data_IF_513540326962
#
_entry.id   IF_513540326962
#
_cell.length_a   1.000
_cell.length_b   1.000
_cell.length_c   1.000
_cell.angle_alpha   90.00
_cell.angle_beta   90.00
_cell.angle_gamma   90.00
#
_symmetry.space_group_name_H-M   'P 1'
#
loop_
_entity.id
_entity.type
_entity.pdbx_description
1 polymer ?
#
# COMPACT_ATOMS: atom_id res chain seq x y z
N UNK A 1 25.89 -13.95 5.24
CA UNK A 1 26.04 -13.14 4.15
C UNK A 1 24.73 -12.67 3.87
N UNK A 2 23.82 -13.24 3.35
CA UNK A 2 22.39 -12.44 2.90
C UNK A 2 21.71 -11.98 4.09
N UNK A 3 22.08 -12.48 5.15
CA UNK A 3 21.23 -12.40 6.68
C UNK A 3 21.71 -11.10 6.72
N UNK A 4 23.27 -10.61 6.69
CA UNK A 4 23.73 -9.42 7.27
C UNK A 4 23.88 -8.29 6.19
N UNK A 5 23.55 -8.56 4.60
CA UNK A 5 23.00 -7.61 4.08
C UNK A 5 21.93 -7.23 3.76
N UNK A 6 20.88 -8.17 4.30
CA UNK A 6 19.45 -7.60 4.61
C UNK A 6 19.09 -6.85 5.54
N UNK A 7 19.72 -7.18 6.58
CA UNK A 7 19.82 -6.18 7.91
C UNK A 7 19.59 -4.73 7.79
N UNK A 8 20.85 -4.61 6.80
CA UNK A 8 21.03 -3.09 6.02
C UNK A 8 20.33 -2.48 5.10
N UNK A 9 19.59 -3.00 4.52
CA UNK A 9 18.86 -2.98 3.59
C UNK A 9 17.31 -2.61 4.14
N UNK A 10 16.89 -4.04 5.23
CA UNK A 10 15.51 -3.31 6.27
C UNK A 10 16.16 -2.59 7.51
N UNK A 11 16.88 -1.88 7.59
CA UNK A 11 17.52 -0.19 8.36
C UNK A 11 16.53 0.44 7.95
N UNK A 12 15.07 0.65 8.32
CA UNK A 12 14.43 1.87 8.13
C UNK A 12 14.53 2.40 8.77
N UNK A 13 15.10 3.58 8.31
CA UNK A 13 14.76 4.89 9.49
C UNK A 13 12.82 5.39 9.46
N UNK A 14 12.69 4.93 11.24
CA UNK A 14 11.29 5.55 11.67
C UNK A 14 10.32 6.39 11.14
N UNK A 15 11.23 7.75 10.35
CA UNK A 15 10.55 8.88 9.48
C UNK A 15 10.82 8.67 8.27
N UNK A 16 10.82 7.50 7.74
CA UNK A 16 11.22 7.29 6.50
C UNK A 16 9.49 6.87 6.07
N UNK A 17 9.05 7.59 5.02
CA UNK A 17 7.93 7.47 4.44
C UNK A 17 7.86 6.77 3.03
N UNK A 18 6.78 6.04 2.58
CA UNK A 18 6.78 5.51 0.81
C UNK A 18 6.74 6.97 0.02
N UNK A 19 6.78 6.72 -1.04
CA UNK A 19 6.83 7.69 -1.96
C UNK A 19 5.39 8.01 -2.29
N UNK A 20 4.47 7.02 -2.48
CA UNK A 20 3.08 7.37 -2.58
C UNK A 20 2.65 8.03 -1.31
N UNK A 21 2.86 8.28 0.01
CA UNK A 21 2.62 8.65 1.31
C UNK A 21 2.82 10.19 0.96
N UNK A 22 4.09 10.43 0.33
CA UNK A 22 4.41 11.85 0.18
C UNK A 22 3.44 12.37 -0.99
N UNK A 23 2.83 11.84 -2.13
CA UNK A 23 2.08 12.36 -3.23
C UNK A 23 1.00 12.37 -2.54
N UNK A 24 0.02 11.47 -1.77
CA UNK A 24 -0.96 11.56 -1.13
C UNK A 24 -0.83 13.36 -0.22
N UNK A 25 0.23 13.26 0.29
CA UNK A 25 0.35 14.36 1.44
C UNK A 25 0.56 15.85 0.46
N UNK A 26 1.03 15.68 -0.77
CA UNK A 26 0.97 16.83 -1.95
C UNK A 26 0.17 16.82 -2.57
N UNK A 27 -0.99 16.05 -2.46
CA UNK A 27 -2.21 16.02 -3.22
C UNK A 27 -2.00 15.52 -5.23
N UNK A 28 -0.77 14.68 -4.95
CA UNK A 28 -0.45 14.42 -6.08
C UNK A 28 -1.02 12.81 -6.78
N UNK A 29 -1.14 12.34 -7.64
CA UNK A 29 -1.83 11.27 -8.57
C UNK A 29 -0.55 10.33 -7.41
N UNK A 30 -0.90 8.72 -7.12
CA UNK A 30 0.07 8.12 -6.61
C UNK A 30 0.16 6.99 -7.47
N UNK A 31 1.16 6.06 -7.93
CA UNK A 31 1.20 5.21 -8.70
C UNK A 31 0.50 3.33 -8.08
N UNK A 32 -0.45 3.56 -7.40
CA UNK A 32 -1.44 2.89 -6.43
C UNK A 32 -1.44 1.96 -8.26
N UNK A 33 -1.86 1.99 -9.40
CA UNK A 33 -2.20 1.27 -10.46
C UNK A 33 -0.80 0.49 -10.96
N UNK A 34 -0.30 1.22 -10.47
CA UNK A 34 0.89 -0.33 -11.59
C UNK A 34 1.09 -1.49 -10.39
N UNK A 35 2.23 -1.47 -9.67
CA UNK A 35 2.62 -2.65 -8.82
C UNK A 35 1.38 -3.55 -8.40
N UNK A 36 1.01 -2.40 -7.85
CA UNK A 36 -0.88 -3.54 -7.04
C UNK A 36 -1.39 -4.22 -7.94
N UNK A 37 -1.43 -3.01 -9.23
CA UNK A 37 -2.49 -3.58 -9.95
C UNK A 37 -2.05 -5.01 -11.00
N UNK A 38 -0.72 -4.64 -10.97
CA UNK A 38 -0.12 -5.57 -11.18
C UNK A 38 -0.05 -7.12 -11.26
N UNK A 39 -0.20 -6.75 -9.16
CA UNK A 39 -0.79 -8.02 -8.15
C UNK A 39 -1.29 -8.49 -8.38
N UNK A 40 -2.95 -7.63 -8.46
CA UNK A 40 -4.59 -7.86 -8.68
C UNK A 40 -4.36 -8.56 -9.46
N UNK A 41 -4.17 -8.05 -11.01
CA UNK A 41 -3.93 -8.81 -12.54
C UNK A 41 -3.31 -10.16 -12.02
N UNK A 42 -2.59 -10.39 -11.65
CA UNK A 42 -1.55 -11.83 -11.33
C UNK A 42 -2.41 -12.74 -10.62
N UNK A 43 -3.38 -12.18 -9.33
CA UNK A 43 -4.16 -12.94 -8.09
C UNK A 43 -5.09 -13.50 -8.75
N UNK A 44 -6.11 -12.37 -10.18
CA UNK A 44 -6.80 -13.17 -10.62
C UNK A 44 -6.49 -14.32 -11.67
N UNK A 45 -5.49 -13.95 -12.25
CA UNK A 45 -4.97 -15.37 -13.57
C UNK A 45 -4.88 -16.16 -12.73
N UNK A 46 -4.17 -16.01 -11.30
CA UNK A 46 -4.35 -17.49 -10.37
C UNK A 46 -5.45 -17.95 -9.41
N UNK A 47 -6.69 -17.56 -9.84
CA UNK A 47 -7.73 -17.97 -8.96
C UNK A 47 -7.77 -17.71 -7.37
N UNK A 48 -6.38 -17.06 -7.24
CA UNK A 48 -6.10 -16.29 -5.64
C UNK A 48 -7.07 -15.17 -5.11
N UNK A 49 -8.08 -15.12 -4.12
CA UNK A 49 -8.60 -14.24 -3.57
C UNK A 49 -7.32 -13.11 -3.13
N UNK A 50 -7.24 -12.31 -3.16
CA UNK A 50 -6.74 -10.94 -2.85
C UNK A 50 -7.06 -9.81 -2.14
N UNK A 51 -7.78 -10.07 -1.13
CA UNK A 51 -9.16 -9.17 -0.51
C UNK A 51 -8.58 -7.87 0.15
N UNK A 52 -7.22 -8.15 1.09
CA UNK A 52 -6.39 -7.43 1.52
C UNK A 52 -5.52 -6.24 0.56
N UNK A 53 -5.29 -6.75 -0.68
CA UNK A 53 -4.62 -5.77 -1.71
C UNK A 53 -5.78 -5.16 -2.68
N UNK A 54 -6.90 -5.49 -2.78
CA UNK A 54 -8.04 -4.65 -3.10
C UNK A 54 -8.78 -3.76 -2.19
N UNK A 55 -8.53 -3.71 -0.90
CA UNK A 55 -8.89 -2.86 0.43
C UNK A 55 -7.61 -1.64 0.17
N UNK A 56 -6.75 -2.26 0.10
CA UNK A 56 -5.74 -0.93 0.27
C UNK A 56 -5.57 -0.64 -1.29
N UNK A 57 -5.72 -0.97 -2.31
CA UNK A 57 -6.24 -0.22 -3.92
C UNK A 57 -6.98 0.46 -3.22
N UNK A 58 -8.42 0.07 -2.63
CA UNK A 58 -9.64 1.28 -2.64
C UNK A 58 -9.18 2.38 -1.90
N UNK A 59 -8.67 1.91 -0.56
CA UNK A 59 -8.78 3.17 0.47
C UNK A 59 -7.36 4.05 0.03
N UNK A 60 -6.03 3.96 -0.88
CA UNK A 60 -5.76 5.01 -1.35
C UNK A 60 -6.60 5.54 -2.45
N UNK A 61 -7.24 5.21 -3.33
CA UNK A 61 -8.01 5.38 -4.52
C UNK A 61 -9.10 6.72 -3.90
N UNK A 62 -9.85 6.39 -2.66
CA UNK A 62 -10.40 7.28 -1.82
C UNK A 62 -9.56 8.81 -1.11
N UNK A 63 -8.18 7.85 -0.92
CA UNK A 63 -7.74 9.47 -0.56
C UNK A 63 -7.03 9.95 -1.81
N UNK A 64 -7.06 9.64 -2.92
CA UNK A 64 -6.71 10.56 -3.85
C UNK A 64 -8.05 11.55 -3.78
N UNK A 65 -8.99 10.74 -4.33
CA UNK A 65 -10.32 11.62 -4.74
C UNK A 65 -10.55 12.83 -3.27
N UNK A 66 -10.29 12.04 -2.09
CA UNK A 66 -10.77 13.32 -1.20
C UNK A 66 -9.36 14.67 -0.99
N UNK A 67 -8.55 14.32 -1.52
CA UNK A 67 -7.27 15.18 -1.51
C UNK A 67 -6.99 16.07 -0.52
N UNK A 68 -6.83 14.84 1.02
CA UNK A 68 -6.75 15.43 2.04
C UNK A 68 -5.35 15.16 2.87
N UNK A 69 -4.78 14.17 2.49
CA UNK A 69 -4.00 13.75 2.70
C UNK A 69 -3.75 12.09 2.99
N UNK A 70 -2.69 11.61 3.76
CA UNK A 70 -2.36 9.84 4.04
C UNK A 70 -3.42 10.00 5.02
N UNK A 71 -4.34 8.92 4.60
CA UNK A 71 -5.45 8.17 6.05
C UNK A 71 -5.11 8.08 7.31
N UNK A 72 -3.58 7.94 7.26
CA UNK A 72 -3.23 7.64 8.18
C UNK A 72 -3.23 6.29 9.17
N UNK A 73 -4.11 5.33 8.64
CA UNK A 73 -5.12 4.25 9.16
C UNK A 73 -4.12 3.52 9.79
N UNK A 74 -4.13 2.99 10.73
CA UNK A 74 -3.38 1.71 11.50
C UNK A 74 -3.85 0.37 10.95
N UNK A 75 -2.75 -0.38 10.73
CA UNK A 75 -3.20 -1.76 10.02
C UNK A 75 -4.23 -2.82 10.70
N UNK A 76 -4.79 -2.39 11.62
CA UNK A 76 -6.02 -3.26 12.37
C UNK A 76 -7.12 -2.21 11.87
N UNK A 77 -7.23 -1.32 11.53
CA UNK A 77 -8.17 -0.12 10.92
C UNK A 77 -8.47 -0.91 9.07
N UNK A 78 -7.26 -0.82 8.19
CA UNK A 78 -7.18 -2.18 7.40
C UNK A 78 -7.91 -3.34 6.95
N UNK A 79 -7.54 -4.29 8.20
CA UNK A 79 -7.95 -5.49 7.75
C UNK A 79 -9.27 -5.35 8.50
N UNK A 80 -9.65 -4.60 9.48
CA UNK A 80 -10.77 -5.07 10.36
C UNK A 80 -11.89 -5.14 9.23
N UNK A 81 -12.36 -4.57 8.39
CA UNK A 81 -13.28 -4.52 7.08
C UNK A 81 -13.20 -5.64 6.19
N UNK A 82 -11.97 -6.58 6.19
CA UNK A 82 -11.33 -7.23 5.15
C UNK A 82 -11.99 -8.98 5.43
N UNK A 83 -12.95 -9.17 6.51
CA UNK A 83 -13.26 -10.24 6.95
C UNK A 83 -14.76 -10.65 6.21
N UNK A 84 -14.51 -12.03 5.71
CA UNK A 84 -14.62 -12.65 4.80
C UNK A 84 -16.29 -13.24 4.95
#
# INVERSE_FOLDING_TARGET
>A
LFKFLARRMLAIDPAARSSMWDDLQRRRPTEIGELQGAALRLAEKAGTPAPLLKRVTALVRAAEQERSGSPCLTPEAVVATVRS
#
